data_IF_312232582027
#
_entry.id   IF_312232582027
#
_cell.length_a   1.000
_cell.length_b   1.000
_cell.length_c   1.000
_cell.angle_alpha   90.00
_cell.angle_beta   90.00
_cell.angle_gamma   90.00
#
_symmetry.space_group_name_H-M   'P 1'
#
loop_
_entity.id
_entity.type
_entity.pdbx_description
1 polymer ?
#
# COMPACT_ATOMS: atom_id res chain seq x y z
N UNK A 1 20.66 46.65 -66.99
CA UNK A 1 20.32 47.40 -68.24
C UNK A 1 19.00 46.57 -69.08
N UNK A 2 17.95 47.48 -69.65
CA UNK A 2 17.47 47.18 -70.31
C UNK A 2 16.34 45.57 -70.18
N UNK A 3 14.72 46.18 -69.85
CA UNK A 3 14.01 47.40 -70.72
C UNK A 3 12.85 46.52 -71.56
N UNK A 4 11.66 46.52 -71.45
CA UNK A 4 10.71 46.53 -72.56
C UNK A 4 10.11 44.59 -73.41
N UNK A 5 8.91 44.19 -73.46
CA UNK A 5 7.46 44.82 -73.30
C UNK A 5 6.84 43.98 -72.25
N UNK A 6 5.66 44.36 -72.22
CA UNK A 6 4.32 43.72 -71.97
C UNK A 6 3.66 43.05 -73.45
N UNK A 7 3.65 41.96 -73.27
CA UNK A 7 2.26 41.45 -74.05
C UNK A 7 0.84 40.76 -73.58
N UNK A 8 -0.11 41.61 -73.52
CA UNK A 8 -1.47 41.38 -72.40
C UNK A 8 -1.97 39.71 -72.94
N UNK A 9 -2.26 38.71 -72.30
CA UNK A 9 -3.67 37.99 -72.71
C UNK A 9 -4.52 37.48 -71.78
N UNK A 10 -5.33 38.66 -71.17
CA UNK A 10 -6.47 38.34 -71.05
C UNK A 10 -7.31 37.21 -71.11
N UNK A 11 -7.36 35.81 -70.00
CA UNK A 11 -8.56 35.04 -70.35
C UNK A 11 -8.25 34.14 -69.36
N UNK A 12 -9.18 34.74 -67.96
CA UNK A 12 -9.80 33.89 -67.09
C UNK A 12 -9.64 31.96 -66.91
N UNK A 13 -9.06 32.01 -66.14
CA UNK A 13 -9.38 30.73 -64.56
C UNK A 13 -8.75 30.45 -63.84
N UNK A 14 -9.48 30.31 -62.71
CA UNK A 14 -9.17 29.03 -61.74
C UNK A 14 -7.56 29.56 -60.58
N UNK A 15 -7.99 30.26 -59.75
CA UNK A 15 -6.95 30.44 -58.47
C UNK A 15 -7.04 29.05 -57.95
N UNK A 16 -5.84 28.48 -57.70
CA UNK A 16 -5.44 27.41 -56.46
C UNK A 16 -5.99 27.87 -55.51
N UNK A 17 -6.70 27.10 -54.45
CA UNK A 17 -7.35 27.89 -53.25
C UNK A 17 -5.92 27.19 -52.22
N UNK A 18 -5.45 28.64 -51.72
CA UNK A 18 -4.39 27.79 -50.59
C UNK A 18 -5.03 27.63 -48.87
N UNK A 19 -5.02 26.18 -49.17
CA UNK A 19 -5.55 26.14 -47.93
C UNK A 19 -4.88 26.08 -46.68
N UNK A 20 -5.68 27.20 -46.10
CA UNK A 20 -5.71 27.53 -44.67
C UNK A 20 -5.44 26.25 -43.47
N UNK A 21 -4.33 26.81 -43.22
CA UNK A 21 -4.24 26.14 -41.44
C UNK A 21 -4.66 26.43 -40.90
N UNK A 22 -6.43 26.21 -40.73
CA UNK A 22 -7.68 26.25 -39.71
C UNK A 22 -7.09 26.08 -38.64
N UNK A 23 -6.75 27.04 -37.47
CA UNK A 23 -6.60 26.83 -36.10
C UNK A 23 -7.86 26.49 -35.72
N UNK A 24 -7.79 25.37 -34.74
CA UNK A 24 -8.34 25.07 -33.68
C UNK A 24 -8.39 26.02 -32.53
N UNK A 25 -8.73 27.09 -32.75
CA UNK A 25 -8.99 28.23 -32.02
C UNK A 25 -10.56 28.03 -31.05
N UNK A 26 -10.92 26.88 -30.43
CA UNK A 26 -11.89 26.93 -28.96
C UNK A 26 -11.43 28.06 -28.17
N UNK A 27 -12.52 28.54 -27.56
CA UNK A 27 -12.62 29.48 -26.89
C UNK A 27 -11.35 28.91 -25.86
N UNK A 28 -10.49 29.41 -24.95
CA UNK A 28 -9.42 28.96 -23.92
C UNK A 28 -10.28 28.28 -22.90
N UNK A 29 -11.74 28.75 -22.26
CA UNK A 29 -12.55 28.21 -21.41
C UNK A 29 -13.36 27.05 -21.82
N UNK A 30 -13.54 26.84 -23.10
CA UNK A 30 -14.02 26.15 -23.62
C UNK A 30 -13.34 24.77 -23.99
N UNK A 31 -11.78 24.85 -23.93
CA UNK A 31 -10.78 24.14 -23.84
C UNK A 31 -10.42 23.46 -22.80
N UNK A 32 -10.56 24.38 -21.38
CA UNK A 32 -10.53 24.03 -20.13
C UNK A 32 -11.68 23.16 -19.76
N UNK A 33 -12.91 23.58 -20.18
CA UNK A 33 -13.41 22.91 -19.73
C UNK A 33 -14.01 21.05 -19.99
N UNK A 34 -13.56 21.27 -21.31
CA UNK A 34 -13.67 19.98 -22.20
C UNK A 34 -12.30 19.54 -21.67
N UNK A 35 -11.38 19.86 -21.19
CA UNK A 35 -10.48 18.56 -20.09
C UNK A 35 -10.70 18.52 -19.19
N UNK A 36 -11.63 19.28 -18.32
CA UNK A 36 -11.85 18.91 -16.98
C UNK A 36 -12.95 17.81 -17.02
N UNK A 37 -13.96 17.57 -18.00
CA UNK A 37 -14.87 16.72 -18.61
C UNK A 37 -14.05 15.83 -18.94
N UNK A 38 -12.87 15.52 -19.76
CA UNK A 38 -12.16 14.38 -19.84
C UNK A 38 -11.94 13.90 -18.67
N UNK A 39 -11.58 14.50 -17.62
CA UNK A 39 -10.53 14.03 -16.32
C UNK A 39 -12.18 13.42 -15.64
N UNK A 40 -12.80 14.32 -15.80
CA UNK A 40 -14.08 13.09 -15.11
C UNK A 40 -14.69 12.08 -15.47
N UNK A 41 -14.00 11.73 -16.80
CA UNK A 41 -14.79 10.59 -17.42
C UNK A 41 -13.47 9.49 -17.42
N UNK A 42 -12.27 9.88 -16.86
CA UNK A 42 -11.47 8.40 -17.07
C UNK A 42 -12.12 7.78 -15.53
N UNK A 43 -12.01 5.63 -16.20
CA UNK A 43 -12.47 5.11 -15.44
C UNK A 43 -11.67 4.98 -13.69
N UNK A 44 -12.59 5.35 -12.72
CA UNK A 44 -12.29 5.63 -11.64
C UNK A 44 -11.27 5.25 -10.66
N UNK A 45 -12.12 3.59 -10.90
CA UNK A 45 -11.59 2.27 -9.58
C UNK A 45 -11.49 1.40 -10.16
N UNK A 46 -10.13 0.57 -10.17
CA UNK A 46 -9.64 -0.85 -10.13
C UNK A 46 -9.96 -1.43 -9.47
N UNK A 47 -10.10 -2.95 -9.23
CA UNK A 47 -10.75 -3.71 -8.18
C UNK A 47 -10.05 -3.96 -7.17
N UNK A 48 -8.63 -3.18 -6.74
CA UNK A 48 -7.68 -2.81 -5.77
C UNK A 48 -8.00 -1.94 -4.93
N UNK A 49 -8.51 -0.46 -5.87
CA UNK A 49 -8.89 0.42 -5.31
C UNK A 49 -9.80 0.81 -4.19
N UNK A 50 -10.83 -0.31 -5.12
CA UNK A 50 -12.11 -0.27 -4.50
C UNK A 50 -11.86 -0.98 -3.07
N UNK A 51 -11.17 -2.35 -3.42
CA UNK A 51 -11.07 -3.05 -2.09
C UNK A 51 -9.88 -2.44 -0.88
N UNK A 52 -9.02 -1.67 -1.38
CA UNK A 52 -8.56 -0.65 -0.22
C UNK A 52 -9.35 0.56 0.30
N UNK A 53 -9.97 1.08 -0.33
CA UNK A 53 -11.06 2.11 -0.14
C UNK A 53 -12.32 1.40 1.27
N UNK A 54 -12.48 0.28 0.81
CA UNK A 54 -13.20 -0.52 1.85
C UNK A 54 -12.78 -0.97 2.98
N UNK A 55 -11.49 -1.27 2.94
CA UNK A 55 -11.34 -1.89 3.92
C UNK A 55 -10.46 -1.04 4.96
N UNK A 56 -10.15 0.61 4.00
CA UNK A 56 -10.17 1.80 5.21
C UNK A 56 -11.33 2.32 5.66
N UNK A 57 -12.04 2.28 4.87
CA UNK A 57 -13.39 2.53 5.80
C UNK A 57 -13.88 1.68 6.81
N UNK A 58 -14.05 0.37 6.81
CA UNK A 58 -14.45 -0.24 7.74
C UNK A 58 -13.22 -0.38 9.11
N UNK A 59 -11.74 0.23 8.65
CA UNK A 59 -11.06 0.37 9.91
C UNK A 59 -11.41 1.91 10.48
N UNK A 60 -11.45 2.51 9.87
CA UNK A 60 -11.88 4.01 9.98
C UNK A 60 -13.41 4.08 10.97
N UNK A 61 -14.10 2.82 11.09
CA UNK A 61 -15.10 2.61 11.79
C UNK A 61 -15.03 1.81 12.86
N UNK A 62 -13.83 1.66 13.42
CA UNK A 62 -13.14 0.76 14.17
C UNK A 62 -13.39 -1.07 14.32
N UNK A 63 -13.90 -1.31 12.73
CA UNK A 63 -13.90 -2.93 12.94
C UNK A 63 -12.50 -2.87 11.76
N UNK A 64 -11.53 -3.31 12.64
CA UNK A 64 -10.65 -4.00 11.64
C UNK A 64 -10.23 -5.48 11.44
N UNK A 65 -11.62 -6.26 12.56
CA UNK A 65 -11.58 -7.93 12.18
C UNK A 65 -12.35 -7.55 10.48
N UNK A 66 -13.30 -6.76 10.45
CA UNK A 66 -13.73 -6.82 8.70
C UNK A 66 -12.82 -6.30 7.49
N UNK A 67 -11.72 -5.19 7.91
CA UNK A 67 -10.88 -4.33 7.31
C UNK A 67 -9.71 -5.41 6.55
N UNK A 68 -9.28 -6.68 7.49
CA UNK A 68 -8.58 -7.83 7.36
C UNK A 68 -8.23 -8.44 6.22
N UNK A 69 -9.45 -9.09 5.43
CA UNK A 69 -9.25 -9.90 4.48
C UNK A 69 -9.15 -8.86 3.36
N UNK A 70 -9.43 -7.55 3.48
CA UNK A 70 -9.43 -6.32 1.72
C UNK A 70 -7.65 -6.29 2.04
N UNK A 71 -7.48 -5.85 3.22
CA UNK A 71 -5.84 -5.74 3.87
C UNK A 71 -4.96 -6.66 3.60
N UNK A 72 -4.88 -7.79 3.35
CA UNK A 72 -4.72 -8.67 3.51
C UNK A 72 -4.44 -9.40 2.27
N UNK A 73 -5.45 -9.34 1.40
CA UNK A 73 -5.67 -9.63 -0.39
C UNK A 73 -4.27 -8.89 -0.91
N UNK A 74 -4.87 -7.36 -0.71
CA UNK A 74 -3.47 -6.69 -1.34
C UNK A 74 -2.19 -6.51 -0.46
N UNK A 75 -2.12 -6.76 0.60
CA UNK A 75 -1.02 -6.67 1.10
C UNK A 75 0.06 -7.89 0.24
N UNK A 76 -0.50 -9.33 0.13
CA UNK A 76 0.21 -10.35 -0.68
C UNK A 76 0.54 -10.15 -2.12
N UNK A 77 0.22 -9.03 -2.79
CA UNK A 77 0.69 -8.66 -3.98
C UNK A 77 1.96 -7.91 -3.74
N UNK A 78 2.31 -7.67 -2.92
CA UNK A 78 4.00 -7.22 -2.61
C UNK A 78 4.55 -5.78 -2.80
N UNK A 79 5.22 -5.89 -3.66
CA UNK A 79 5.99 -4.38 -3.99
C UNK A 79 4.43 -3.14 -4.84
N UNK A 80 4.65 -2.33 -4.28
CA UNK A 80 3.36 -1.32 -4.62
C UNK A 80 2.07 -1.00 -3.72
N UNK A 81 2.03 -2.06 -2.91
CA UNK A 81 1.09 -2.55 -1.66
C UNK A 81 1.36 -2.16 -0.38
N UNK A 82 3.00 -1.27 -0.06
CA UNK A 82 3.46 -1.27 1.12
C UNK A 82 2.31 -0.56 2.46
N UNK A 83 1.47 -0.06 1.82
CA UNK A 83 0.30 0.86 3.03
C UNK A 83 -0.25 -0.30 2.76
N UNK A 84 -1.20 -1.15 2.34
CA UNK A 84 -1.59 -2.34 2.65
C UNK A 84 -1.03 -2.84 3.55
N UNK A 85 0.16 -3.27 3.78
CA UNK A 85 1.25 -4.49 4.66
C UNK A 85 1.01 -3.49 6.26
N UNK A 86 1.30 -2.04 5.96
CA UNK A 86 0.60 -1.76 7.18
C UNK A 86 -0.69 -1.40 7.63
N UNK A 87 -1.00 -1.37 6.67
CA UNK A 87 -2.65 -1.52 6.76
C UNK A 87 -3.43 -3.33 7.88
N UNK A 88 -2.91 -3.80 7.16
CA UNK A 88 -3.03 -5.55 7.34
C UNK A 88 -2.11 -5.43 9.23
N UNK A 89 -0.96 -5.44 9.35
CA UNK A 89 -0.17 -5.09 10.46
C UNK A 89 -0.77 -4.21 11.47
N UNK A 90 -1.26 -3.14 11.69
CA UNK A 90 -1.85 -2.17 12.34
C UNK A 90 -3.55 -2.85 12.90
N UNK A 91 -3.82 -3.08 12.23
CA UNK A 91 -5.18 -3.94 12.74
C UNK A 91 -4.98 -5.64 13.13
N UNK A 92 -4.02 -6.25 12.67
CA UNK A 92 -4.19 -7.30 13.33
C UNK A 92 -3.49 -7.15 14.63
N UNK A 93 -2.06 -6.01 15.00
CA UNK A 93 -1.89 -5.46 16.14
C UNK A 93 -2.79 -4.97 16.95
N UNK A 94 -4.03 -3.97 16.62
CA UNK A 94 -4.83 -3.73 17.42
C UNK A 94 -5.93 -4.06 18.49
N UNK A 95 -5.92 -5.81 17.58
CA UNK A 95 -6.87 -7.03 17.80
C UNK A 95 -6.34 -8.03 18.72
N UNK A 96 -4.69 -7.97 19.17
CA UNK A 96 -4.12 -8.88 19.83
C UNK A 96 -3.58 -8.87 20.81
N UNK A 97 -3.36 -9.48 21.81
CA UNK A 97 -2.95 -8.65 23.00
C UNK A 97 -1.07 -8.80 23.18
N UNK A 98 -0.80 -7.61 24.01
CA UNK A 98 0.72 -7.63 23.40
C UNK A 98 1.81 -8.43 23.79
N UNK A 99 1.68 -9.53 23.25
CA UNK A 99 2.60 -10.47 23.54
C UNK A 99 3.06 -11.31 22.53
N UNK A 100 4.59 -11.65 22.76
CA UNK A 100 5.32 -12.65 21.77
C UNK A 100 4.90 -14.21 21.69
N UNK A 101 3.89 -14.51 22.47
CA UNK A 101 2.75 -15.97 22.44
C UNK A 101 1.85 -15.65 21.76
N UNK A 102 1.41 -14.90 21.87
CA UNK A 102 -0.36 -14.37 20.88
C UNK A 102 -0.10 -14.44 18.87
N UNK A 103 -0.23 -15.76 18.41
CA UNK A 103 0.07 -16.10 16.98
C UNK A 103 -0.02 -14.23 16.20
N UNK A 104 -1.39 -13.85 16.32
CA UNK A 104 -1.97 -12.85 15.87
C UNK A 104 -1.15 -11.64 15.82
N UNK A 105 -0.36 -11.51 17.24
CA UNK A 105 0.34 -10.25 17.27
C UNK A 105 1.60 -10.67 16.49
N UNK A 106 2.32 -11.61 16.61
CA UNK A 106 3.54 -12.10 15.30
C UNK A 106 2.95 -11.94 14.15
N UNK A 107 2.35 -12.21 13.52
CA UNK A 107 1.69 -11.69 12.21
C UNK A 107 1.60 -10.11 11.83
N UNK A 108 1.04 -9.89 12.86
CA UNK A 108 1.09 -8.26 13.08
C UNK A 108 2.69 -7.59 12.86
N UNK A 109 3.40 -8.14 13.83
CA UNK A 109 4.97 -7.48 13.65
C UNK A 109 5.91 -8.12 12.37
N UNK A 110 4.90 -9.43 11.90
CA UNK A 110 5.82 -10.04 10.29
C UNK A 110 5.49 -8.57 9.50
N UNK A 111 4.38 -8.60 9.11
CA UNK A 111 3.89 -7.55 8.17
C UNK A 111 4.23 -5.77 8.62
N UNK A 112 4.25 -5.91 9.79
CA UNK A 112 4.97 -3.99 9.95
C UNK A 112 6.21 -4.25 9.89
N UNK A 113 6.98 -5.25 9.74
CA UNK A 113 8.30 -5.37 9.44
C UNK A 113 8.22 -5.25 7.64
N UNK A 114 7.35 -5.83 6.97
CA UNK A 114 7.70 -5.62 6.25
C UNK A 114 7.29 -4.33 4.69
N UNK A 115 6.47 -3.87 5.67
CA UNK A 115 6.22 -2.68 5.32
C UNK A 115 7.05 -1.30 5.52
N UNK A 116 7.64 -1.47 6.86
CA UNK A 116 8.65 -0.16 7.10
C UNK A 116 9.89 -0.57 6.17
N UNK A 117 10.64 -2.22 6.16
CA UNK A 117 11.54 -2.23 5.19
C UNK A 117 11.39 -2.09 3.77
N UNK A 118 9.95 -2.13 3.39
CA UNK A 118 9.83 -1.99 1.98
C UNK A 118 9.59 -0.21 1.55
N UNK A 119 9.91 0.75 2.74
CA UNK A 119 9.76 1.98 3.21
C UNK A 119 8.64 2.61 3.62
N UNK A 120 7.85 2.01 4.06
CA UNK A 120 6.46 2.89 4.16
C UNK A 120 6.98 3.68 5.15
N UNK A 121 6.95 5.04 5.45
CA UNK A 121 6.80 5.87 6.88
C UNK A 121 6.41 5.71 7.75
N UNK A 122 5.19 5.57 7.54
CA UNK A 122 3.53 5.06 8.44
C UNK A 122 4.09 3.62 9.31
N UNK A 123 4.41 2.95 8.45
CA UNK A 123 5.07 1.01 9.29
C UNK A 123 6.29 2.13 10.07
N UNK A 124 7.39 2.55 9.72
CA UNK A 124 8.70 2.66 10.28
C UNK A 124 8.99 3.26 11.06
N UNK A 125 7.71 4.41 11.72
CA UNK A 125 7.43 5.12 13.14
C UNK A 125 6.12 4.31 13.85
N UNK A 126 5.60 3.00 13.35
CA UNK A 126 4.91 2.63 14.61
C UNK A 126 5.67 1.03 14.52
N UNK A 127 6.80 0.87 13.85
CA UNK A 127 7.74 -0.19 14.52
C UNK A 127 8.92 0.31 15.82
N UNK A 128 9.11 1.76 14.88
CA UNK A 128 10.10 2.40 16.33
C UNK A 128 9.15 2.09 17.82
N UNK A 129 8.06 2.38 17.87
CA UNK A 129 6.97 2.32 18.79
C UNK A 129 7.07 0.80 19.45
N UNK A 130 6.90 -0.08 18.50
CA UNK A 130 7.07 -1.47 18.96
C UNK A 130 8.29 -1.90 19.56
N UNK A 131 9.28 -1.35 18.81
CA UNK A 131 10.68 -1.83 20.08
C UNK A 131 11.09 -1.00 21.03
N UNK A 132 9.91 -0.03 21.28
CA UNK A 132 10.06 1.23 22.43
C UNK A 132 9.24 0.25 23.67
N UNK A 133 7.73 0.29 22.99
CA UNK A 133 7.00 0.03 24.21
C UNK A 133 6.21 -1.27 23.91
N UNK A 134 7.14 -1.81 22.99
CA UNK A 134 6.38 -3.61 23.33
C UNK A 134 6.37 -4.78 24.18
N UNK A 135 6.47 -5.92 23.98
CA UNK A 135 6.47 -6.95 25.13
C UNK A 135 8.08 -6.75 25.28
N UNK A 136 8.35 -7.22 26.41
CA UNK A 136 9.66 -7.13 26.87
C UNK A 136 10.62 -8.13 25.98
N UNK A 137 10.48 -8.83 25.39
CA UNK A 137 11.50 -9.39 24.47
C UNK A 137 11.75 -8.84 23.02
N UNK A 138 11.02 -8.01 22.69
CA UNK A 138 10.70 -7.11 21.61
C UNK A 138 11.35 -5.39 21.85
N UNK A 139 11.87 -5.71 22.83
CA UNK A 139 12.07 -3.83 22.99
C UNK A 139 13.41 -3.48 22.55
N UNK A 140 13.57 -3.09 22.28
CA UNK A 140 15.25 -2.55 21.78
C UNK A 140 15.13 -1.29 21.39
N UNK A 141 15.97 -0.36 22.49
CA UNK A 141 16.23 0.74 22.17
C UNK A 141 16.98 1.82 20.89
N UNK A 142 18.32 0.61 20.03
CA UNK A 142 18.49 1.05 19.09
C UNK A 142 17.92 0.87 17.85
N UNK A 143 17.01 -0.33 17.76
CA UNK A 143 15.99 -0.48 16.79
C UNK A 143 14.81 0.41 16.69
N UNK A 144 14.41 1.03 17.87
CA UNK A 144 13.47 1.95 18.06
C UNK A 144 14.23 3.34 17.33
N UNK A 145 15.21 3.94 17.59
CA UNK A 145 15.72 4.84 17.21
C UNK A 145 16.17 4.55 15.68
N UNK A 146 16.86 3.93 15.04
CA UNK A 146 16.95 3.13 13.58
C UNK A 146 15.45 3.22 13.22
N UNK A 147 14.85 3.35 13.15
CA UNK A 147 13.12 3.13 12.74
C UNK A 147 12.40 4.47 12.41
N UNK A 148 12.62 5.09 13.75
CA UNK A 148 11.91 6.71 14.21
C UNK A 148 12.48 7.40 13.09
N UNK A 149 13.98 7.66 13.52
CA UNK A 149 15.26 8.35 12.54
C UNK A 149 15.00 8.14 11.07
N UNK A 150 14.64 6.74 10.51
CA UNK A 150 14.06 6.63 8.82
C UNK A 150 13.63 7.08 8.74
N UNK A 151 11.85 6.94 9.57
CA UNK A 151 10.80 7.48 9.39
C UNK A 151 10.75 8.69 8.86
N UNK A 152 11.58 9.44 9.89
CA UNK A 152 11.17 11.09 9.61
C UNK A 152 12.21 11.69 8.47
N UNK A 153 13.19 10.97 8.35
CA UNK A 153 13.82 11.05 6.96
C UNK A 153 13.42 10.40 5.75
N UNK A 154 12.18 10.13 5.43
CA UNK A 154 11.90 9.47 4.41
C UNK A 154 11.30 10.10 3.55
N UNK A 155 11.54 10.52 2.29
CA UNK A 155 11.12 10.96 1.06
C UNK A 155 9.45 11.02 1.41
N UNK A 156 8.96 9.76 1.27
CA UNK A 156 7.70 9.89 1.11
C UNK A 156 6.56 10.35 2.51
N UNK A 157 7.10 11.08 3.58
CA UNK A 157 6.78 11.50 4.79
C UNK A 157 5.94 13.19 3.88
N UNK A 158 6.80 13.58 2.97
CA UNK A 158 5.77 14.75 2.32
C UNK A 158 4.64 14.50 1.36
N UNK A 159 4.50 12.96 1.05
CA UNK A 159 3.05 13.01 0.54
C UNK A 159 2.14 13.66 1.04
N UNK A 160 0.95 13.86 0.32
CA UNK A 160 -0.60 13.97 0.48
C UNK A 160 -1.49 12.81 1.00
N UNK A 161 -1.73 13.13 2.56
CA UNK A 161 -3.02 12.14 3.07
C UNK A 161 -1.91 11.19 3.76
N UNK A 162 -0.67 11.36 4.12
CA UNK A 162 0.39 11.45 4.93
C UNK A 162 0.36 11.47 6.32
N UNK A 163 0.14 10.59 7.26
CA UNK A 163 -0.52 11.56 8.99
C UNK A 163 1.12 10.85 9.62
N UNK A 164 1.66 12.18 10.12
CA UNK A 164 2.80 11.66 10.96
C UNK A 164 2.90 11.24 12.28
N UNK A 165 3.34 9.97 13.10
CA UNK A 165 3.13 10.18 14.74
C UNK A 165 2.62 11.68 15.30
N UNK A 166 1.51 11.24 16.26
CA UNK A 166 0.75 12.08 16.50
C UNK A 166 1.69 12.53 17.94
N UNK A 167 1.99 14.05 18.61
CA UNK A 167 2.39 14.45 18.95
C UNK A 167 2.99 13.68 20.37
N UNK A 168 2.10 13.02 20.78
CA UNK A 168 2.40 12.53 22.24
C UNK A 168 3.40 10.90 21.99
N UNK A 169 3.06 10.45 21.10
CA UNK A 169 3.96 9.35 20.52
C UNK A 169 5.30 9.65 20.06
N UNK A 170 5.68 11.27 19.52
CA UNK A 170 6.84 11.81 19.13
C UNK A 170 7.42 11.96 20.19
N UNK A 171 6.92 12.72 21.48
CA UNK A 171 7.54 13.42 22.42
C UNK A 171 8.06 12.18 23.35
N UNK A 172 7.35 11.14 23.44
CA UNK A 172 7.64 9.81 24.15
C UNK A 172 9.11 9.15 23.38
N UNK A 173 9.28 8.85 22.44
CA UNK A 173 10.27 8.12 21.64
C UNK A 173 11.22 9.54 21.82
N UNK A 174 10.98 10.73 21.96
CA UNK A 174 12.10 11.91 21.77
C UNK A 174 12.47 11.68 22.96
N UNK A 175 11.68 11.23 24.36
CA UNK A 175 12.08 11.47 25.45
C UNK A 175 13.31 10.16 25.87
N UNK A 176 12.67 9.02 25.09
CA UNK A 176 12.91 7.71 25.99
C UNK A 176 14.40 7.55 24.93
N UNK A 177 14.64 8.40 23.66
CA UNK A 177 15.85 7.85 23.41
C UNK A 177 16.85 8.82 23.05
N UNK A 178 18.04 8.33 23.76
CA UNK A 178 19.24 9.58 23.85
C UNK A 178 20.01 10.24 22.42
N UNK A 179 20.19 11.66 22.31
CA UNK A 179 20.88 12.16 20.87
C UNK A 179 21.93 11.73 20.38
N UNK A 180 22.80 10.44 21.43
CA UNK A 180 23.86 9.53 20.83
C UNK A 180 23.04 8.24 19.95
N UNK A 181 21.51 7.86 20.76
CA UNK A 181 21.14 6.45 19.80
C UNK A 181 20.51 6.96 18.32
N UNK A 182 20.31 8.13 18.25
CA UNK A 182 19.44 9.17 17.41
C UNK A 182 20.78 9.52 16.15
N UNK A 183 21.89 9.98 16.66
CA UNK A 183 23.24 9.57 16.01
C UNK A 183 23.39 8.83 15.49
N UNK A 184 23.35 7.68 15.71
CA UNK A 184 24.14 6.72 15.74
C UNK A 184 23.14 6.00 14.49
N UNK A 185 22.13 6.03 15.06
CA UNK A 185 20.81 5.66 13.96
C UNK A 185 21.21 6.26 12.53
N UNK A 186 20.97 7.53 12.74
CA UNK A 186 21.40 8.80 11.20
C UNK A 186 22.37 7.73 10.71
N UNK A 187 23.67 7.60 10.90
CA UNK A 187 24.92 7.26 10.94
C UNK A 187 24.19 5.72 9.82
N UNK A 188 23.58 4.85 10.43
CA UNK A 188 23.08 3.43 9.84
C UNK A 188 22.51 3.61 9.26
N UNK A 189 21.36 4.52 8.84
CA UNK A 189 20.81 5.13 7.73
C UNK A 189 21.53 5.09 6.47
N UNK A 190 22.85 5.42 6.29
CA UNK A 190 23.30 6.49 5.41
C UNK A 190 23.23 5.08 4.11
N UNK A 191 23.73 3.36 5.29
CA UNK A 191 23.67 2.79 4.19
C UNK A 191 22.73 1.63 4.22
N UNK A 192 21.05 2.26 4.52
CA UNK A 192 20.27 1.43 4.64
C UNK A 192 19.71 1.22 3.18
N UNK A 193 18.78 0.04 2.62
CA UNK A 193 18.15 0.14 1.55
C UNK A 193 16.83 -0.68 1.56
N UNK A 194 16.03 -0.23 0.98
CA UNK A 194 14.49 -0.91 0.89
C UNK A 194 14.82 -2.04 0.56
N UNK A 195 13.96 -3.51 1.46
CA UNK A 195 14.08 -4.58 1.21
C UNK A 195 12.38 -4.97 0.87
N UNK A 196 11.67 -5.07 -0.31
CA UNK A 196 10.31 -5.16 -0.84
C UNK A 196 10.05 -6.54 -0.55
N UNK A 197 9.38 -6.84 0.12
CA UNK A 197 9.04 -8.77 0.18
C UNK A 197 8.13 -8.79 -1.02
N UNK A 198 8.39 -10.08 -1.90
CA UNK A 198 7.74 -10.73 -2.79
C UNK A 198 6.54 -11.74 -1.99
N UNK A 199 6.00 -12.12 -2.64
CA UNK A 199 4.92 -13.28 -2.30
C UNK A 199 5.25 -14.88 -2.68
N UNK A 200 5.36 -15.43 -2.21
CA UNK A 200 6.03 -17.58 -2.53
C UNK A 200 4.86 -17.43 -3.94
N UNK A 201 5.32 -18.09 -5.17
CA UNK A 201 4.64 -18.67 -5.70
C UNK A 201 4.16 -19.66 -5.63
N UNK A 202 2.81 -19.50 -5.75
CA UNK A 202 1.41 -20.52 -5.92
C UNK A 202 1.19 -21.21 -3.97
N UNK A 203 1.19 -20.14 -3.21
CA UNK A 203 0.86 -20.46 -2.11
C UNK A 203 0.48 -19.09 -1.18
N UNK A 204 -0.90 -19.68 -0.08
CA UNK A 204 -0.87 -18.35 0.48
C UNK A 204 0.37 -18.72 1.93
N UNK A 205 0.79 -17.70 2.61
CA UNK A 205 1.69 -18.25 3.95
C UNK A 205 0.05 -18.58 5.00
N UNK A 206 1.05 -19.97 5.13
CA UNK A 206 0.23 -20.67 6.37
C UNK A 206 -0.45 -19.90 7.56
N UNK A 207 0.32 -18.68 7.73
CA UNK A 207 -0.35 -17.63 9.11
C UNK A 207 -1.80 -16.61 7.96
N UNK A 208 -1.92 -16.52 6.57
CA UNK A 208 -2.57 -16.37 5.69
C UNK A 208 -3.71 -17.16 5.69
N UNK A 209 -3.73 -18.24 5.50
CA UNK A 209 -5.01 -19.42 5.83
C UNK A 209 -5.39 -19.05 7.48
N UNK A 210 -4.71 -19.23 8.31
CA UNK A 210 -5.13 -18.72 9.54
C UNK A 210 -5.86 -17.48 9.84
N UNK A 211 -5.65 -16.35 9.01
CA UNK A 211 -6.07 -15.04 8.94
C UNK A 211 -7.47 -15.00 8.70
N UNK A 212 -7.36 -15.40 7.57
CA UNK A 212 -8.48 -15.71 6.31
C UNK A 212 -10.04 -16.66 6.85
N UNK A 213 -9.56 -17.32 7.98
CA UNK A 213 -10.22 -18.92 8.39
C UNK A 213 -11.84 -19.10 8.38
N UNK A 214 -12.27 -19.43 7.19
CA UNK A 214 -13.42 -20.48 6.87
C UNK A 214 -12.85 -21.77 7.02
N UNK A 215 -13.77 -22.53 7.89
CA UNK A 215 -13.64 -23.45 7.91
C UNK A 215 -13.91 -24.71 7.06
N UNK A 216 -12.46 -25.18 6.63
CA UNK A 216 -12.43 -26.61 6.57
C UNK A 216 -12.29 -27.71 7.68
N UNK A 217 -13.16 -28.18 7.62
CA UNK A 217 -14.02 -29.99 8.10
C UNK A 217 -13.63 -30.08 6.90
N UNK A 218 -12.70 -30.58 6.75
CA UNK A 218 -12.22 -32.34 5.77
C UNK A 218 -12.85 -33.12 6.74
N UNK A 219 -13.71 -33.86 6.61
CA UNK A 219 -13.71 -35.61 7.06
C UNK A 219 -14.59 -35.76 6.11
N UNK A 220 -13.34 -36.69 4.93
CA UNK A 220 -13.91 -37.56 3.30
C UNK A 220 -13.54 -38.87 3.88
N UNK A 221 -13.67 -39.46 4.12
CA UNK A 221 -13.11 -41.13 3.79
C UNK A 221 -12.16 -41.65 5.09
N UNK A 222 -12.67 -42.59 5.74
CA UNK A 222 -12.08 -43.98 5.96
C UNK A 222 -13.27 -45.08 5.59
N UNK A 223 -12.96 -45.38 4.94
CA UNK A 223 -13.94 -46.69 4.20
C UNK A 223 -12.69 -47.60 4.91
N UNK A 224 -13.09 -48.19 5.66
CA UNK A 224 -12.35 -49.77 6.06
C UNK A 224 -13.90 -50.44 6.62
N UNK A 225 -13.96 -50.94 5.86
CA UNK A 225 -14.63 -52.72 5.29
C UNK A 225 -14.38 -53.86 6.84
N UNK A 226 -15.07 -53.65 8.22
CA UNK A 226 -15.18 -54.98 8.23
C UNK A 226 -16.42 -55.76 8.79
N UNK A 227 -17.00 -56.39 8.01
CA UNK A 227 -17.27 -57.75 8.41
C UNK A 227 -18.71 -58.38 9.58
N UNK A 228 -19.50 -58.10 8.91
CA UNK A 228 -20.60 -59.29 9.69
C UNK A 228 -20.50 -59.91 10.89
N UNK A 229 -21.40 -59.54 11.59
CA UNK A 229 -21.74 -60.75 12.58
C UNK A 229 -23.24 -60.13 13.20
N UNK A 230 -24.20 -60.68 12.29
CA UNK A 230 -25.28 -62.01 12.68
C UNK A 230 -26.02 -61.89 13.78
N UNK A 231 -27.94 -62.68 13.53
CA UNK A 231 -28.85 -62.03 14.15
C UNK A 231 -29.47 -62.15 15.60
N UNK A 232 -30.30 -62.38 16.47
CA UNK A 232 -30.18 -61.62 17.87
C UNK A 232 -30.74 -63.16 18.28
N UNK A 233 -30.36 -63.19 19.77
CA UNK A 233 -31.32 -64.20 20.35
C UNK A 233 -32.10 -63.03 21.88
N UNK A 234 -32.93 -63.53 22.13
CA UNK A 234 -33.81 -62.74 22.62
C UNK A 234 -35.26 -62.94 22.40
#
# INVERSE_FOLDING_TARGET
>A
MSSEKCVAFILLMALPALTGCAGGGGNPREQAAQRLEQVRQIPTVDVSSRLYTQALEMKAAGNCAGAIPGFYALAQRGAGYELAQYHLADCLLAGAPRSLSATRFLDGLVWMRRAAEAGSPEAQGALALLYLDGPAGLRDAAEAAFWYELSLANPAAKRPGFTPLDRSKRERLEAALSPALRAAARERIQGWQKVVWSAPKGALSPAGESILGGGRQGNDGDQRRHRRRGPPAG
#
